data_IF_760787367109
#
_entry.id   IF_760787367109
#
_cell.length_a   1.000
_cell.length_b   1.000
_cell.length_c   1.000
_cell.angle_alpha   90.00
_cell.angle_beta   90.00
_cell.angle_gamma   90.00
#
_symmetry.space_group_name_H-M   'P 1'
#
loop_
_entity.id
_entity.type
_entity.pdbx_description
1 polymer ?
#
# COMPACT_ATOMS: atom_id res chain seq x y z
N UNK A 1 -32.75 11.10 29.95
CA UNK A 1 -32.03 9.71 29.84
C UNK A 1 -31.87 9.25 28.56
N UNK A 2 -30.83 8.66 28.53
CA UNK A 2 -30.27 8.00 27.38
C UNK A 2 -30.36 6.66 27.41
N UNK A 3 -31.27 5.83 26.57
CA UNK A 3 -30.58 4.69 27.53
C UNK A 3 -29.76 3.78 26.92
N UNK A 4 -29.23 2.98 27.84
CA UNK A 4 -27.86 1.86 27.81
C UNK A 4 -27.94 0.74 27.07
N UNK A 5 -28.62 0.58 26.29
CA UNK A 5 -28.31 -0.77 25.42
C UNK A 5 -28.15 -0.49 23.84
N UNK A 6 -27.56 0.07 23.54
CA UNK A 6 -27.30 0.34 22.11
C UNK A 6 -25.55 -1.30 21.94
N UNK A 7 -26.08 -1.74 20.94
CA UNK A 7 -24.76 -3.10 20.89
C UNK A 7 -24.16 -1.91 19.71
N UNK A 8 -22.81 -0.74 20.49
CA UNK A 8 -22.01 -0.68 19.70
C UNK A 8 -20.82 -1.09 20.13
N UNK A 9 -20.08 -1.35 19.26
CA UNK A 9 -18.76 -1.54 18.87
C UNK A 9 -17.50 -0.90 18.51
N UNK A 10 -16.57 -0.11 18.92
CA UNK A 10 -15.97 0.66 18.77
C UNK A 10 -14.41 0.47 18.66
N UNK A 11 -14.47 0.17 17.19
CA UNK A 11 -13.01 -0.01 17.01
C UNK A 11 -11.77 0.95 16.64
N UNK A 12 -10.96 1.53 16.49
CA UNK A 12 -10.12 2.35 16.75
C UNK A 12 -8.11 1.64 16.26
N UNK A 13 -8.30 2.17 15.38
CA UNK A 13 -7.45 1.57 14.32
C UNK A 13 -6.09 2.81 14.28
N UNK A 14 -4.80 2.80 14.37
CA UNK A 14 -3.86 3.22 14.08
C UNK A 14 -2.56 3.02 14.57
N UNK A 15 -1.17 3.74 14.42
CA UNK A 15 0.18 3.59 14.97
C UNK A 15 0.37 4.00 16.38
N UNK A 16 0.91 3.31 17.02
CA UNK A 16 1.14 3.27 18.33
C UNK A 16 2.04 4.70 18.43
N UNK A 17 1.26 5.72 18.54
CA UNK A 17 1.79 7.51 18.71
C UNK A 17 1.80 7.66 20.00
N UNK A 18 3.32 7.95 20.65
CA UNK A 18 2.76 8.15 21.89
C UNK A 18 2.15 8.92 22.78
N UNK A 19 1.28 9.95 22.15
CA UNK A 19 -0.09 10.61 22.38
C UNK A 19 -1.54 10.21 22.82
N UNK A 20 -1.40 9.20 21.80
CA UNK A 20 -2.34 8.06 21.32
C UNK A 20 -2.66 7.19 22.36
N UNK A 21 -1.33 6.36 23.02
CA UNK A 21 -0.92 5.44 24.04
C UNK A 21 -1.51 6.14 25.49
N UNK A 22 -0.78 7.26 25.68
CA UNK A 22 -0.78 8.01 26.53
C UNK A 22 -2.71 8.59 27.21
N UNK A 23 -3.39 8.60 26.10
CA UNK A 23 -4.26 8.84 26.68
C UNK A 23 -5.50 7.89 26.75
N UNK A 24 -5.15 6.20 25.98
CA UNK A 24 -5.87 4.98 26.73
C UNK A 24 -5.09 4.74 27.61
N UNK A 25 -4.16 4.87 28.12
CA UNK A 25 -3.76 4.25 29.17
C UNK A 25 -4.28 5.78 30.92
N UNK A 26 -4.58 6.75 30.35
CA UNK A 26 -5.63 7.43 31.25
C UNK A 26 -6.91 7.67 31.35
N UNK A 27 -7.61 6.97 30.48
CA UNK A 27 -8.92 6.41 30.62
C UNK A 27 -9.61 6.19 31.66
N UNK A 28 -9.85 6.67 32.71
CA UNK A 28 -10.57 6.27 34.38
C UNK A 28 -12.05 5.57 34.01
N UNK A 29 -12.22 5.50 32.92
CA UNK A 29 -13.41 4.54 32.66
C UNK A 29 -13.33 3.53 32.33
N UNK A 30 -14.19 2.13 32.99
CA UNK A 30 -14.39 1.08 32.55
C UNK A 30 -14.83 0.46 31.51
N UNK A 31 -13.74 1.04 30.31
CA UNK A 31 -13.50 0.56 28.93
C UNK A 31 -12.79 -0.70 29.09
N UNK A 32 -13.88 -1.52 28.99
CA UNK A 32 -13.03 -3.39 27.99
C UNK A 32 -12.58 -2.83 26.77
N UNK A 33 -11.41 -1.97 27.04
CA UNK A 33 -10.33 -2.13 25.94
C UNK A 33 -9.02 -3.07 25.50
N UNK A 34 -9.36 -3.95 24.92
CA UNK A 34 -8.15 -5.11 24.69
C UNK A 34 -7.68 -4.03 23.51
N UNK A 35 -6.11 -4.28 23.92
CA UNK A 35 -5.32 -3.71 22.88
C UNK A 35 -4.54 -4.75 22.10
N UNK A 36 -4.69 -4.86 20.85
CA UNK A 36 -4.10 -5.40 19.85
C UNK A 36 -2.85 -4.95 19.17
N UNK A 37 -1.74 -5.53 18.77
CA UNK A 37 -0.69 -4.44 18.12
C UNK A 37 -0.10 -5.79 16.80
N UNK A 38 -0.35 -5.43 15.34
CA UNK A 38 -0.05 -5.78 14.74
C UNK A 38 1.60 -5.09 14.13
N UNK A 39 2.54 -6.67 14.51
CA UNK A 39 3.49 -6.79 14.17
C UNK A 39 3.88 -7.26 12.82
N UNK A 40 4.72 -6.82 12.32
CA UNK A 40 5.66 -7.78 10.93
C UNK A 40 6.39 -8.93 11.03
N UNK A 41 4.94 -9.97 11.17
CA UNK A 41 5.37 -11.18 11.87
C UNK A 41 5.64 -12.64 10.60
N UNK A 42 5.26 -14.15 10.85
CA UNK A 42 5.48 -14.85 9.76
C UNK A 42 4.14 -14.57 8.84
N UNK A 43 3.17 -14.66 9.74
CA UNK A 43 1.57 -14.74 9.37
C UNK A 43 1.53 -13.36 8.13
N UNK A 44 1.91 -12.35 9.05
CA UNK A 44 1.94 -10.97 7.69
C UNK A 44 2.45 -10.97 6.58
N UNK A 45 3.96 -11.66 6.59
CA UNK A 45 4.73 -12.34 5.63
C UNK A 45 3.75 -13.10 4.34
N UNK A 46 3.14 -14.64 5.18
CA UNK A 46 2.22 -15.30 4.41
C UNK A 46 0.87 -14.65 3.86
N UNK A 47 0.41 -13.50 4.40
CA UNK A 47 -0.56 -12.99 4.04
C UNK A 47 -0.14 -12.01 2.67
N UNK A 48 1.05 -11.31 2.97
CA UNK A 48 1.98 -10.42 1.19
C UNK A 48 1.82 -11.16 0.71
N UNK A 49 2.51 -12.51 0.55
CA UNK A 49 2.73 -13.57 0.05
C UNK A 49 1.69 -14.09 -0.93
N UNK A 50 0.68 -14.10 -0.49
CA UNK A 50 -0.64 -14.69 -1.15
C UNK A 50 -1.15 -12.91 -1.91
N UNK A 51 -0.92 -12.35 -1.22
CA UNK A 51 -1.37 -10.77 -2.00
C UNK A 51 -0.53 -10.69 -3.22
N UNK A 52 0.57 -11.05 -3.17
CA UNK A 52 1.65 -10.49 -4.75
C UNK A 52 1.43 -11.50 -5.54
N UNK A 53 0.86 -13.03 -4.99
CA UNK A 53 0.53 -14.15 -6.06
C UNK A 53 -0.69 -14.05 -6.68
N UNK A 54 -1.77 -13.30 -6.09
CA UNK A 54 -2.97 -12.84 -6.22
C UNK A 54 -2.73 -11.97 -7.83
N UNK A 55 -1.99 -11.08 -6.98
CA UNK A 55 -1.62 -9.13 -8.01
C UNK A 55 -1.11 -9.90 -9.30
N UNK A 56 0.02 -10.53 -9.05
CA UNK A 56 0.91 -11.17 -10.32
C UNK A 56 0.12 -11.97 -11.10
N UNK A 57 -1.06 -12.56 -10.96
CA UNK A 57 -1.61 -13.80 -11.68
C UNK A 57 -2.57 -12.48 -12.08
N UNK A 58 -3.43 -11.65 -11.70
CA UNK A 58 -4.06 -10.47 -12.01
C UNK A 58 -3.43 -9.85 -13.62
N UNK A 59 -2.16 -9.56 -12.77
CA UNK A 59 -1.64 -8.39 -13.98
C UNK A 59 -1.15 -9.63 -15.31
N UNK A 60 -0.49 -10.84 -15.14
CA UNK A 60 -0.36 -11.72 -15.96
C UNK A 60 -1.54 -11.94 -16.75
N UNK A 61 -2.78 -12.28 -16.01
CA UNK A 61 -3.86 -12.16 -17.48
C UNK A 61 -4.03 -11.35 -17.82
N UNK A 62 -4.35 -10.14 -17.39
CA UNK A 62 -4.41 -8.63 -17.91
C UNK A 62 -3.90 -8.14 -19.16
N UNK A 63 -2.50 -8.46 -19.01
CA UNK A 63 -1.46 -7.91 -20.59
C UNK A 63 -1.01 -9.12 -20.98
N UNK A 64 -0.54 -10.43 -20.56
CA UNK A 64 0.22 -11.39 -20.87
C UNK A 64 -0.73 -12.16 -22.34
N UNK A 65 -2.22 -12.40 -21.49
CA UNK A 65 -2.57 -13.34 -21.41
C UNK A 65 -2.32 -14.74 -21.44
N UNK A 66 -3.38 -15.35 -22.37
CA UNK A 66 -2.84 -17.16 -21.60
C UNK A 66 -1.41 -17.48 -22.00
N UNK A 67 -0.86 -16.81 -22.94
CA UNK A 67 0.59 -17.38 -23.38
C UNK A 67 1.87 -16.49 -21.67
N UNK A 68 1.04 -16.05 -21.11
CA UNK A 68 2.07 -15.40 -19.73
C UNK A 68 2.62 -16.13 -18.62
N UNK A 69 1.60 -18.02 -18.59
CA UNK A 69 2.16 -18.61 -17.80
C UNK A 69 2.38 -18.49 -16.33
N UNK A 70 3.52 -19.22 -16.03
CA UNK A 70 3.56 -18.94 -14.58
C UNK A 70 4.18 -18.02 -14.58
N UNK A 71 3.93 -16.45 -14.80
CA UNK A 71 4.56 -15.00 -14.74
C UNK A 71 3.97 -14.81 -13.28
N UNK A 72 5.39 -14.44 -12.69
CA UNK A 72 6.80 -14.27 -12.82
C UNK A 72 7.28 -15.34 -12.45
N UNK A 73 8.75 -15.11 -12.63
CA UNK A 73 9.34 -16.44 -12.69
C UNK A 73 9.41 -16.91 -11.43
N UNK A 74 10.03 -18.03 -10.34
CA UNK A 74 9.73 -18.95 -9.30
C UNK A 74 10.86 -17.58 -8.07
N UNK A 75 12.04 -17.37 -9.23
CA UNK A 75 13.10 -16.45 -8.40
C UNK A 75 13.08 -15.20 -8.46
N UNK A 76 12.11 -14.54 -9.26
CA UNK A 76 11.80 -13.22 -9.61
C UNK A 76 10.50 -13.21 -8.08
N UNK A 77 9.79 -13.88 -8.44
CA UNK A 77 8.77 -13.88 -7.55
C UNK A 77 9.51 -13.49 -6.37
N UNK A 78 10.33 -14.51 -5.46
CA UNK A 78 10.90 -14.54 -4.03
C UNK A 78 12.10 -13.37 -4.18
N UNK A 79 12.84 -12.81 -5.29
CA UNK A 79 13.13 -11.65 -5.09
C UNK A 79 11.89 -10.58 -4.64
N UNK A 80 11.20 -10.02 -5.14
CA UNK A 80 9.85 -9.37 -4.30
C UNK A 80 9.68 -9.69 -3.06
N UNK A 81 8.91 -10.77 -3.13
CA UNK A 81 8.63 -11.34 -1.56
C UNK A 81 10.08 -10.85 -0.50
N UNK A 82 10.98 -10.94 -0.73
CA UNK A 82 12.23 -10.37 0.00
C UNK A 82 12.20 -8.96 0.11
N UNK A 83 11.97 -8.40 -0.86
CA UNK A 83 11.72 -6.64 -0.96
C UNK A 83 10.63 -6.34 0.16
N UNK A 84 9.47 -7.37 -0.21
CA UNK A 84 8.01 -6.48 0.13
C UNK A 84 8.65 -7.11 2.03
N UNK A 85 9.16 -8.08 2.86
CA UNK A 85 9.30 -8.49 3.75
C UNK A 85 8.38 -8.38 4.70
N UNK A 86 6.92 -8.25 4.29
CA UNK A 86 5.68 -8.06 5.25
C UNK A 86 5.14 -6.89 5.39
N UNK A 87 5.24 -6.11 4.56
CA UNK A 87 5.02 -4.32 4.36
C UNK A 87 4.24 -4.47 3.38
N UNK A 88 2.91 -4.47 3.51
CA UNK A 88 1.64 -4.34 2.71
C UNK A 88 1.28 -3.17 1.81
N UNK A 89 2.20 -1.96 2.30
CA UNK A 89 2.12 -0.60 1.53
C UNK A 89 2.92 -0.31 0.68
N UNK A 90 4.23 -1.59 0.62
CA UNK A 90 5.08 -1.32 -0.43
C UNK A 90 4.45 -2.45 -1.50
N UNK A 91 4.36 -3.34 -0.99
CA UNK A 91 3.66 -4.98 -2.04
C UNK A 91 2.76 -4.15 -2.58
N UNK A 92 1.86 -3.55 -2.13
CA UNK A 92 0.82 -2.70 -2.97
C UNK A 92 1.40 -1.40 -4.03
N UNK A 93 2.23 -0.99 -3.51
CA UNK A 93 3.06 0.02 -4.38
C UNK A 93 3.70 -0.82 -5.44
N UNK A 94 4.21 -2.06 -5.27
CA UNK A 94 4.97 -2.53 -6.50
C UNK A 94 4.02 -3.00 -7.31
N UNK A 95 2.69 -3.27 -7.05
CA UNK A 95 1.63 -4.33 -7.81
C UNK A 95 1.26 -3.14 -8.53
N UNK A 96 1.17 -1.54 -8.25
CA UNK A 96 0.63 -0.66 -9.11
C UNK A 96 1.60 -0.20 -9.85
N UNK A 97 2.93 -0.04 -9.90
CA UNK A 97 4.16 0.52 -10.23
C UNK A 97 4.21 -0.95 -11.16
N UNK A 98 3.75 -2.20 -11.26
CA UNK A 98 3.94 -3.05 -12.65
C UNK A 98 3.29 -3.43 -13.59
N UNK A 99 1.99 -3.22 -12.62
CA UNK A 99 0.65 -3.61 -13.36
C UNK A 99 0.07 -2.05 -14.08
N UNK A 100 0.57 -1.46 -14.16
CA UNK A 100 0.44 0.57 -14.67
C UNK A 100 -0.01 0.15 -15.96
N UNK A 101 -1.57 0.47 -16.47
CA UNK A 101 -2.17 0.20 -17.95
C UNK A 101 -1.47 1.05 -18.84
N UNK A 102 -0.56 2.20 -18.38
CA UNK A 102 -0.08 3.36 -19.65
C UNK A 102 1.09 2.84 -20.15
N UNK A 103 2.01 2.32 -19.67
CA UNK A 103 3.14 1.46 -19.85
C UNK A 103 2.75 0.35 -20.62
N UNK A 104 2.02 -0.98 -20.40
CA UNK A 104 1.40 -1.63 -20.75
C UNK A 104 2.71 -2.94 -21.00
N UNK A 105 3.93 -3.06 -20.30
CA UNK A 105 4.99 -3.84 -20.50
C UNK A 105 5.43 -4.11 -19.08
N UNK A 106 4.06 -5.10 -18.29
CA UNK A 106 4.60 -5.35 -16.63
C UNK A 106 5.90 -6.29 -16.92
N UNK A 107 6.50 -6.93 -17.55
CA UNK A 107 7.53 -7.71 -17.64
C UNK A 107 8.83 -6.57 -17.74
N UNK A 108 8.52 -5.96 -18.21
CA UNK A 108 9.88 -4.43 -18.46
C UNK A 108 9.78 -3.99 -16.88
N UNK A 109 9.06 -3.55 -16.39
CA UNK A 109 8.21 -2.75 -15.31
C UNK A 109 9.16 -3.68 -13.94
N UNK A 110 8.59 -4.89 -13.68
CA UNK A 110 9.20 -5.85 -13.31
C UNK A 110 10.54 -5.92 -13.07
N UNK A 111 11.62 -6.19 -13.97
CA UNK A 111 12.80 -6.18 -13.67
C UNK A 111 13.05 -4.67 -13.61
N UNK A 112 12.76 -3.72 -14.20
CA UNK A 112 13.01 -1.85 -13.84
C UNK A 112 12.71 -2.35 -12.05
N UNK A 113 11.72 -2.68 -11.71
CA UNK A 113 11.39 -2.65 -9.99
C UNK A 113 12.67 -3.42 -9.54
N UNK A 114 12.90 -4.51 -10.13
CA UNK A 114 13.95 -5.05 -9.16
C UNK A 114 15.37 -4.64 -9.31
N UNK A 115 15.63 -4.27 -10.44
CA UNK A 115 16.69 -3.28 -10.50
C UNK A 115 17.27 -2.13 -9.69
N UNK A 116 16.10 -1.22 -9.69
CA UNK A 116 16.08 0.21 -8.49
C UNK A 116 16.05 -0.52 -6.74
N UNK A 117 15.57 -1.74 -6.47
CA UNK A 117 15.51 -2.24 -5.60
C UNK A 117 16.83 -2.88 -5.18
N UNK A 118 17.38 -3.42 -5.57
CA UNK A 118 18.75 -3.85 -5.58
C UNK A 118 19.45 -3.59 -4.09
N UNK A 119 19.49 -2.12 -3.99
CA UNK A 119 20.31 -1.28 -3.12
C UNK A 119 19.28 -1.71 -1.53
N UNK A 120 17.84 -1.85 -1.77
CA UNK A 120 17.05 -1.64 -0.65
C UNK A 120 17.28 -2.60 0.22
N UNK A 121 18.35 -3.89 0.07
CA UNK A 121 18.36 -4.50 1.06
C UNK A 121 18.98 -4.69 2.43
N UNK A 122 19.43 -3.34 2.88
CA UNK A 122 20.13 -2.99 4.10
C UNK A 122 19.40 -1.39 4.62
N UNK A 123 18.49 -1.10 4.04
CA UNK A 123 17.62 0.47 4.09
C UNK A 123 16.84 0.27 5.43
N UNK A 124 16.36 -0.69 5.17
CA UNK A 124 14.97 -0.95 6.55
C UNK A 124 15.59 -0.88 7.61
N UNK A 125 16.82 -1.08 8.46
CA UNK A 125 17.53 -1.03 9.59
C UNK A 125 16.69 0.03 10.40
N UNK A 126 17.15 1.13 10.28
CA UNK A 126 16.29 2.54 10.30
C UNK A 126 15.98 3.49 10.29
N UNK A 127 15.25 3.56 9.51
CA UNK A 127 13.86 3.79 8.80
C UNK A 127 12.50 2.57 8.06
N UNK A 128 11.84 2.06 8.77
CA UNK A 128 11.13 1.36 7.93
C UNK A 128 10.20 2.30 6.82
N UNK A 129 10.17 2.80 6.77
CA UNK A 129 9.18 3.48 5.48
C UNK A 129 10.46 4.01 4.29
N UNK A 130 11.65 4.08 4.66
CA UNK A 130 12.92 3.86 3.55
C UNK A 130 13.49 3.33 2.48
N UNK A 131 12.52 2.01 2.85
CA UNK A 131 12.14 1.64 1.03
C UNK A 131 10.99 1.95 0.22
N UNK A 132 9.75 2.72 1.00
CA UNK A 132 8.86 2.51 0.15
C UNK A 132 9.19 4.44 -0.16
N UNK A 133 9.80 5.24 0.64
CA UNK A 133 10.74 6.45 -0.08
C UNK A 133 11.35 6.43 -1.06
N UNK A 134 12.22 5.01 -1.41
CA UNK A 134 13.02 4.50 -2.21
C UNK A 134 12.25 4.09 -3.48
N UNK A 135 11.03 3.83 -3.26
CA UNK A 135 10.22 3.00 -4.50
C UNK A 135 9.49 4.61 -5.08
N UNK A 136 8.90 5.45 -4.24
CA UNK A 136 8.50 6.47 -4.84
C UNK A 136 9.55 7.46 -4.98
N UNK A 137 11.08 7.61 -4.68
CA UNK A 137 11.74 8.71 -5.47
C UNK A 137 12.19 8.27 -6.48
N UNK A 138 11.95 6.98 -6.96
CA UNK A 138 12.40 6.61 -8.26
C UNK A 138 11.25 6.64 -9.32
N UNK A 139 9.86 6.66 -9.18
CA UNK A 139 8.79 6.80 -9.51
C UNK A 139 8.61 8.25 -10.11
N UNK A 140 9.02 8.93 -9.13
CA UNK A 140 8.54 10.41 -9.36
C UNK A 140 9.81 10.93 -10.78
N UNK A 141 11.32 10.46 -10.03
CA UNK A 141 12.10 10.82 -11.11
C UNK A 141 11.98 10.87 -12.91
N UNK A 142 11.57 9.34 -12.75
CA UNK A 142 10.73 8.93 -14.06
C UNK A 142 9.63 9.71 -14.61
N UNK A 143 8.94 10.12 -14.11
CA UNK A 143 8.22 11.53 -14.68
C UNK A 143 8.54 12.99 -15.04
N UNK A 144 9.70 13.03 -14.54
CA UNK A 144 10.51 14.73 -14.87
C UNK A 144 11.00 14.12 -16.19
N UNK A 145 11.99 12.78 -16.07
CA UNK A 145 12.10 12.56 -18.22
C UNK A 145 10.58 12.78 -18.98
N UNK A 146 10.28 12.46 -18.40
CA UNK A 146 8.96 11.92 -19.33
C UNK A 146 7.98 13.68 -19.68
N UNK A 147 8.03 14.67 -19.16
CA UNK A 147 7.56 16.03 -19.21
C UNK A 147 8.75 16.75 -20.18
N UNK A 148 10.22 16.87 -19.69
CA UNK A 148 11.15 17.07 -20.21
C UNK A 148 10.74 16.95 -22.06
N UNK A 149 10.04 15.58 -22.59
CA UNK A 149 10.34 15.14 -23.91
C UNK A 149 8.39 16.04 -24.32
N UNK A 150 8.02 16.52 -23.52
CA UNK A 150 6.71 17.25 -23.96
C UNK A 150 6.60 18.57 -23.60
N UNK A 151 7.28 19.64 -24.65
CA UNK A 151 7.13 20.91 -24.87
C UNK A 151 5.53 21.11 -24.92
N UNK A 152 5.13 21.72 -23.97
CA UNK A 152 3.49 22.51 -24.06
C UNK A 152 2.20 22.53 -24.43
N UNK A 153 1.50 21.39 -23.91
CA UNK A 153 0.04 21.82 -24.61
C UNK A 153 -0.79 21.81 -23.07
N UNK A 154 -1.03 23.04 -22.29
CA UNK A 154 -1.97 23.14 -21.56
C UNK A 154 -3.15 21.57 -20.93
N UNK A 155 -2.44 20.60 -20.39
CA UNK A 155 -3.66 19.85 -19.93
C UNK A 155 -4.21 20.65 -18.65
N UNK A 156 -5.78 20.82 -19.52
CA UNK A 156 -6.87 20.93 -18.53
C UNK A 156 -7.15 19.64 -17.72
N UNK A 157 -6.74 19.88 -16.18
CA UNK A 157 -7.59 18.60 -15.43
C UNK A 157 -8.61 18.81 -14.96
N UNK A 158 -9.82 17.89 -15.44
CA UNK A 158 -10.96 17.99 -15.16
C UNK A 158 -11.21 17.60 -13.75
N UNK A 159 -11.42 18.40 -13.13
CA UNK A 159 -12.12 18.11 -11.24
C UNK A 159 -12.60 16.64 -11.48
N UNK A 160 -11.23 15.87 -10.50
CA UNK A 160 -11.20 14.13 -10.03
C UNK A 160 -12.51 14.73 -8.87
N UNK A 161 -13.85 14.02 -9.18
CA UNK A 161 -14.74 13.50 -8.41
C UNK A 161 -14.25 12.52 -7.82
N UNK A 162 -13.01 11.65 -7.98
CA UNK A 162 -12.76 10.58 -7.30
C UNK A 162 -12.62 10.47 -5.98
N UNK A 163 -13.09 11.07 -5.16
CA UNK A 163 -11.99 11.53 -3.71
C UNK A 163 -13.19 11.76 -2.29
N UNK A 164 -14.57 12.08 -3.03
CA UNK A 164 -15.83 12.62 -2.54
C UNK A 164 -17.06 11.27 -2.36
N UNK A 165 -16.73 10.16 -2.50
CA UNK A 165 -18.32 9.56 -2.53
C UNK A 165 -17.93 8.28 -1.73
N UNK A 166 -16.82 7.77 -1.09
CA UNK A 166 -16.54 6.84 -0.39
C UNK A 166 -16.79 7.20 1.31
N UNK A 167 -17.16 8.32 1.80
CA UNK A 167 -17.15 8.89 2.90
C UNK A 167 -17.82 9.84 3.33
N UNK A 168 -19.14 9.99 2.76
CA UNK A 168 -20.17 10.98 3.64
C UNK A 168 -20.41 10.39 4.98
N UNK A 169 -20.04 11.10 5.66
CA UNK A 169 -20.18 11.08 7.16
C UNK A 169 -21.11 11.78 7.34
N UNK A 170 -23.05 11.55 6.91
CA UNK A 170 -23.99 12.35 7.75
C UNK A 170 -23.87 13.21 9.14
N UNK A 171 -24.07 14.48 9.04
CA UNK A 171 -23.85 14.81 10.68
C UNK A 171 -25.43 14.07 11.04
N UNK A 172 -24.54 14.18 12.05
CA UNK A 172 -25.83 13.72 13.32
C UNK A 172 -26.19 14.88 13.85
N UNK A 173 -28.00 15.30 13.77
CA UNK A 173 -28.43 15.62 14.12
C UNK A 173 -28.74 16.27 15.56
N UNK A 174 -28.31 16.79 16.76
CA UNK A 174 -28.59 16.67 17.80
C UNK A 174 -30.05 17.12 18.13
N UNK A 175 -31.23 16.38 18.52
CA UNK A 175 -32.57 17.11 19.28
C UNK A 175 -32.02 16.35 20.57
#
# INVERSE_FOLDING_TARGET
MISKDLPLLWVVVGRPEPHLMHMFSRVDFPVICEKHQLLIDSDTREDVRLYLRDGFDEIGAKFLGVQGGLWPSAEDFEKVLKIADGLFALASAMMNYVGDVTYANPAKRLRDLMAFMEPADHLAIDNPLATLDLLYSRILAGIHHACADSEATPVSYPESSYVSDRFKISPISCA
#
